data_IF_427528709862
#
_entry.id   IF_427528709862
#
_cell.length_a   1.000
_cell.length_b   1.000
_cell.length_c   1.000
_cell.angle_alpha   90.00
_cell.angle_beta   90.00
_cell.angle_gamma   90.00
#
_symmetry.space_group_name_H-M   'P 1'
#
loop_
_entity.id
_entity.type
_entity.pdbx_description
1 polymer ?
#
# COMPACT_ATOMS: atom_id res chain seq x y z
N UNK A 1 5.86 -50.60 27.91
CA UNK A 1 5.33 -49.36 29.15
C UNK A 1 6.33 -48.77 28.00
N UNK A 2 5.56 -47.11 28.03
CA UNK A 2 4.34 -46.76 28.44
C UNK A 2 4.74 -45.41 27.64
N UNK A 3 4.11 -44.88 26.32
CA UNK A 3 3.84 -43.75 26.45
C UNK A 3 2.96 -42.69 27.49
N UNK A 4 3.55 -41.43 27.62
CA UNK A 4 2.64 -40.30 28.10
C UNK A 4 3.70 -39.52 28.22
N UNK A 5 3.50 -37.88 27.73
CA UNK A 5 2.01 -37.83 27.34
C UNK A 5 2.07 -36.10 27.56
N UNK A 6 1.11 -35.38 27.12
CA UNK A 6 0.72 -33.67 27.66
C UNK A 6 2.31 -32.31 27.05
N UNK A 7 1.83 -31.65 26.73
CA UNK A 7 0.68 -30.48 26.79
C UNK A 7 0.28 -30.08 25.56
N UNK A 8 -0.80 -30.18 25.62
CA UNK A 8 -1.45 -29.25 24.32
C UNK A 8 -2.12 -28.29 24.82
N UNK A 9 -1.48 -27.12 24.25
CA UNK A 9 -2.73 -25.89 24.59
C UNK A 9 -3.01 -24.69 23.66
N UNK A 10 -4.07 -25.50 23.63
CA UNK A 10 -5.54 -24.86 22.89
C UNK A 10 -6.39 -23.57 23.60
N UNK A 11 -5.51 -22.59 23.14
CA UNK A 11 -6.15 -20.94 23.46
C UNK A 11 -7.40 -20.92 22.68
N UNK A 12 -8.33 -21.16 23.11
CA UNK A 12 -10.11 -20.82 22.83
C UNK A 12 -9.98 -19.29 22.52
N UNK A 13 -9.66 -18.54 21.96
CA UNK A 13 -10.56 -17.28 21.86
C UNK A 13 -11.75 -17.63 20.51
N UNK A 14 -13.00 -17.71 21.26
CA UNK A 14 -14.22 -17.55 20.84
C UNK A 14 -14.31 -15.94 20.97
N UNK A 15 -14.13 -15.24 19.65
CA UNK A 15 -13.69 -13.85 19.54
C UNK A 15 -14.74 -13.32 18.10
N UNK A 16 -16.41 -13.16 18.58
CA UNK A 16 -17.64 -12.76 17.96
C UNK A 16 -17.16 -11.98 16.41
N UNK A 17 -17.41 -12.33 15.24
CA UNK A 17 -17.71 -11.91 13.79
C UNK A 17 -18.74 -11.63 13.86
N UNK A 18 -19.04 -10.35 14.70
CA UNK A 18 -20.13 -9.39 13.77
C UNK A 18 -19.85 -9.05 12.55
N UNK A 19 -20.19 -9.36 11.44
CA UNK A 19 -20.65 -9.42 10.52
C UNK A 19 -21.39 -8.10 10.77
N UNK A 20 -21.44 -7.01 10.29
CA UNK A 20 -22.45 -5.64 10.14
C UNK A 20 -22.98 -5.91 9.00
N UNK A 21 -23.89 -6.83 8.80
CA UNK A 21 -25.14 -6.68 7.88
C UNK A 21 -25.18 -5.20 7.07
N UNK A 22 -24.30 -4.83 6.33
CA UNK A 22 -25.18 -3.70 5.20
C UNK A 22 -26.23 -3.69 5.41
N UNK A 23 -27.39 -3.47 5.60
CA UNK A 23 -28.62 -3.28 5.30
C UNK A 23 -28.26 -2.26 4.20
N UNK A 24 -27.92 -2.42 2.80
CA UNK A 24 -27.88 -1.42 2.27
C UNK A 24 -29.48 -0.85 2.21
N UNK A 25 -29.65 0.63 2.64
CA UNK A 25 -30.37 1.34 2.82
C UNK A 25 -31.18 1.84 1.01
N UNK A 26 -32.07 1.63 0.38
CA UNK A 26 -32.54 1.73 -1.22
C UNK A 26 -32.34 3.53 -0.96
N UNK A 27 -31.48 4.08 -1.77
CA UNK A 27 -31.14 5.71 -1.72
C UNK A 27 -32.39 5.83 -2.90
N UNK A 28 -33.47 6.51 -2.81
CA UNK A 28 -34.28 6.76 -3.52
C UNK A 28 -33.44 7.40 -4.31
N UNK A 29 -33.28 7.78 -5.29
CA UNK A 29 -32.77 8.68 -6.64
C UNK A 29 -34.06 9.61 -6.45
N UNK A 30 -33.70 10.67 -5.63
CA UNK A 30 -34.52 12.31 -5.85
C UNK A 30 -33.46 13.13 -6.55
N UNK A 31 -33.91 13.22 -7.89
CA UNK A 31 -33.37 14.58 -8.56
C UNK A 31 -33.63 15.54 -7.77
N UNK A 32 -32.20 16.18 -8.34
CA UNK A 32 -32.32 17.60 -7.25
C UNK A 32 -33.09 18.96 -7.36
N UNK A 33 -33.67 18.77 -6.02
CA UNK A 33 -34.91 19.74 -6.15
C UNK A 33 -34.25 21.09 -6.25
N UNK A 34 -34.62 21.66 -7.65
CA UNK A 34 -34.30 23.16 -8.03
C UNK A 34 -34.50 24.15 -7.24
N UNK A 35 -35.33 24.04 -5.81
CA UNK A 35 -35.32 24.70 -4.82
C UNK A 35 -34.83 24.51 -3.52
N UNK A 36 -33.71 24.16 -3.42
CA UNK A 36 -32.82 24.37 -1.90
C UNK A 36 -32.18 25.67 -2.30
N UNK A 37 -32.35 26.67 -1.05
CA UNK A 37 -31.96 27.65 -0.69
C UNK A 37 -30.81 27.71 -0.68
N UNK A 38 -30.09 28.77 -0.65
CA UNK A 38 -28.61 29.39 -1.21
C UNK A 38 -28.21 28.74 0.58
N UNK A 39 -26.95 28.18 0.49
CA UNK A 39 -26.25 27.36 1.82
C UNK A 39 -26.15 28.97 2.59
N UNK A 40 -26.46 28.58 3.58
CA UNK A 40 -26.13 30.09 4.30
C UNK A 40 -24.75 30.51 4.54
N UNK A 41 -24.38 31.70 3.55
CA UNK A 41 -22.97 31.80 3.94
C UNK A 41 -22.29 32.01 5.62
N UNK A 42 -21.35 31.13 5.85
CA UNK A 42 -21.15 31.43 6.83
C UNK A 42 -19.48 30.99 6.99
N UNK A 43 -18.91 31.67 8.40
CA UNK A 43 -17.55 31.50 8.81
C UNK A 43 -16.85 30.08 9.02
N UNK A 44 -15.84 29.93 8.45
CA UNK A 44 -15.41 28.44 8.38
C UNK A 44 -13.56 28.40 8.98
N UNK A 45 -13.90 27.44 9.95
CA UNK A 45 -12.25 27.86 10.65
C UNK A 45 -11.30 26.86 10.01
N UNK A 46 -10.33 27.24 9.59
CA UNK A 46 -9.71 26.94 8.56
C UNK A 46 -8.78 25.86 9.18
N UNK A 47 -8.83 25.71 10.30
CA UNK A 47 -7.49 24.74 10.99
C UNK A 47 -8.15 23.78 11.09
N UNK A 48 -9.35 23.76 11.60
CA UNK A 48 -10.53 22.37 11.88
C UNK A 48 -10.70 22.12 10.48
N UNK A 49 -10.89 22.77 9.38
CA UNK A 49 -11.05 22.19 8.44
C UNK A 49 -9.41 22.00 7.51
N UNK A 50 -8.57 22.20 7.74
CA UNK A 50 -7.50 21.28 7.24
C UNK A 50 -7.49 20.16 8.18
N UNK A 51 -7.68 19.94 8.99
CA UNK A 51 -7.28 19.17 9.90
C UNK A 51 -8.48 17.91 9.78
N UNK A 52 -9.47 18.06 9.25
CA UNK A 52 -10.82 16.97 8.63
C UNK A 52 -10.01 16.72 7.16
N UNK A 53 -9.93 17.69 6.48
CA UNK A 53 -9.35 17.42 5.06
C UNK A 53 -8.37 16.15 4.99
N UNK A 54 -7.19 16.76 6.28
CA UNK A 54 -5.79 16.02 5.93
C UNK A 54 -6.32 14.88 6.86
N UNK A 55 -6.96 14.66 7.49
CA UNK A 55 -7.68 13.14 8.47
C UNK A 55 -8.37 12.43 7.36
N UNK A 56 -9.30 13.14 6.62
CA UNK A 56 -9.58 12.43 5.28
C UNK A 56 -8.78 11.81 3.80
N UNK A 57 -7.98 12.44 3.72
CA UNK A 57 -6.97 12.53 2.47
C UNK A 57 -6.36 11.13 3.47
N UNK A 58 -5.25 11.24 4.82
CA UNK A 58 -4.61 10.30 4.89
C UNK A 58 -5.11 8.76 5.13
N UNK A 59 -6.46 8.99 5.69
CA UNK A 59 -7.00 7.53 6.07
C UNK A 59 -8.35 7.24 4.60
N UNK A 60 -8.59 7.55 3.98
CA UNK A 60 -9.17 7.23 2.78
C UNK A 60 -9.18 6.81 1.78
N UNK A 61 -7.48 7.83 1.67
CA UNK A 61 -6.79 7.83 0.39
C UNK A 61 -5.54 6.81 0.24
N UNK A 62 -4.63 7.91 1.30
CA UNK A 62 -3.22 7.63 1.15
C UNK A 62 -3.03 5.98 1.82
N UNK A 63 -3.67 6.00 2.85
CA UNK A 63 -3.71 4.29 3.63
C UNK A 63 -3.84 3.31 3.00
N UNK A 64 -5.04 3.49 2.11
CA UNK A 64 -4.99 2.23 0.81
C UNK A 64 -3.63 2.33 -0.59
N UNK A 65 -3.37 3.42 -1.32
CA UNK A 65 -2.45 3.64 -2.07
C UNK A 65 -1.22 3.09 -1.27
N UNK A 66 -1.31 3.24 0.09
CA UNK A 66 0.33 2.45 1.12
C UNK A 66 0.48 1.24 0.93
N UNK A 67 -1.01 0.57 1.33
CA UNK A 67 -1.46 -1.11 1.44
C UNK A 67 -0.66 -1.94 0.02
N UNK A 68 -1.80 -0.72 -0.96
CA UNK A 68 -1.89 -1.67 -2.09
C UNK A 68 -0.22 -1.68 -2.60
N UNK A 69 0.70 -0.44 -2.20
CA UNK A 69 2.39 -0.26 -2.71
C UNK A 69 2.43 -1.63 -2.36
N UNK A 70 2.85 -1.67 -0.84
CA UNK A 70 3.56 -2.91 0.11
C UNK A 70 3.40 -3.85 -1.04
N UNK A 71 1.51 -4.43 -1.21
CA UNK A 71 1.42 -5.66 -1.57
C UNK A 71 2.11 -5.85 -3.03
N UNK A 72 1.68 -4.72 -4.01
CA UNK A 72 2.72 -4.98 -5.18
C UNK A 72 4.17 -5.05 -5.17
N UNK A 73 4.77 -4.22 -4.25
CA UNK A 73 6.40 -4.57 -4.06
C UNK A 73 6.69 -5.50 -3.63
N UNK A 74 5.83 -5.87 -2.57
CA UNK A 74 6.37 -7.61 -1.90
C UNK A 74 6.25 -8.65 -3.31
N UNK A 75 5.20 -8.47 -4.17
CA UNK A 75 5.02 -9.47 -5.26
C UNK A 75 6.18 -9.64 -6.07
N UNK A 76 6.49 -8.48 -6.52
CA UNK A 76 7.42 -8.02 -7.34
C UNK A 76 8.90 -8.44 -6.98
N UNK A 77 9.17 -8.72 -5.63
CA UNK A 77 10.29 -8.71 -4.95
C UNK A 77 10.58 -10.30 -4.61
N UNK A 78 9.23 -11.02 -4.40
CA UNK A 78 9.53 -12.51 -4.54
C UNK A 78 9.74 -12.99 -6.34
N UNK A 79 9.28 -12.44 -7.47
CA UNK A 79 10.01 -12.68 -8.81
C UNK A 79 11.01 -12.60 -9.15
N UNK A 80 12.33 -11.32 -7.76
CA UNK A 80 13.46 -11.34 -8.51
C UNK A 80 14.16 -12.78 -7.13
N UNK A 81 13.57 -13.33 -6.64
CA UNK A 81 14.48 -14.92 -6.21
C UNK A 81 13.84 -15.58 -6.26
N UNK A 82 14.66 -16.43 -6.35
CA UNK A 82 14.40 -17.84 -7.44
C UNK A 82 15.45 -18.90 -6.74
N UNK A 83 14.61 -19.69 -5.38
CA UNK A 83 15.45 -21.06 -4.49
C UNK A 83 15.63 -22.23 -5.36
N UNK A 84 16.41 -22.98 -6.63
CA UNK A 84 16.78 -24.10 -7.12
C UNK A 84 17.67 -25.18 -6.70
N UNK A 85 16.87 -26.01 -6.74
CA UNK A 85 18.10 -27.51 -6.18
C UNK A 85 18.73 -28.34 -7.57
N UNK A 86 20.15 -28.40 -7.24
CA UNK A 86 20.63 -28.91 -8.24
C UNK A 86 21.06 -30.10 -7.46
N UNK A 87 21.66 -31.05 -8.43
CA UNK A 87 22.46 -32.64 -8.17
C UNK A 87 24.05 -31.78 -8.58
N UNK A 88 24.32 -32.56 -7.89
CA UNK A 88 26.04 -32.29 -7.86
C UNK A 88 26.93 -33.37 -8.67
N UNK A 89 25.83 -34.48 -8.78
CA UNK A 89 26.17 -35.98 -9.81
C UNK A 89 26.10 -35.43 -11.16
N UNK A 90 27.45 -35.12 -12.02
CA UNK A 90 27.19 -35.39 -13.37
C UNK A 90 26.98 -36.32 -14.15
N UNK A 91 26.51 -37.25 -13.67
CA UNK A 91 26.32 -39.03 -13.84
C UNK A 91 24.16 -38.45 -14.24
N UNK A 92 23.83 -37.67 -13.05
CA UNK A 92 22.46 -37.87 -13.13
C UNK A 92 21.82 -36.98 -13.79
N UNK A 93 21.52 -37.46 -15.10
CA UNK A 93 20.90 -36.65 -16.11
C UNK A 93 19.23 -36.72 -15.57
N UNK A 94 18.98 -36.49 -14.21
CA UNK A 94 17.78 -35.80 -14.11
C UNK A 94 17.41 -34.61 -14.12
N UNK A 95 15.74 -34.02 -14.69
CA UNK A 95 15.98 -32.39 -15.15
C UNK A 95 15.94 -31.68 -14.24
N UNK A 96 16.32 -30.62 -14.08
CA UNK A 96 16.47 -29.46 -13.33
C UNK A 96 14.93 -29.37 -13.09
N UNK A 97 14.21 -29.07 -11.66
CA UNK A 97 13.32 -28.63 -11.38
C UNK A 97 13.44 -27.34 -10.48
N UNK A 98 12.97 -27.05 -12.18
CA UNK A 98 12.46 -25.53 -11.42
C UNK A 98 11.46 -25.04 -11.06
N UNK A 99 11.14 -25.55 -9.77
CA UNK A 99 9.59 -25.19 -9.16
C UNK A 99 9.06 -23.42 -9.09
N UNK A 100 8.80 -23.02 -9.58
CA UNK A 100 8.14 -21.85 -9.49
C UNK A 100 6.82 -22.16 -8.79
N UNK A 101 6.60 -21.30 -7.87
CA UNK A 101 5.50 -20.76 -7.21
C UNK A 101 5.18 -19.65 -8.11
N UNK A 102 4.18 -19.93 -9.35
CA UNK A 102 3.54 -19.01 -9.64
C UNK A 102 2.08 -18.30 -8.90
N UNK A 103 2.23 -17.37 -8.68
CA UNK A 103 1.11 -16.41 -8.26
C UNK A 103 0.96 -16.76 -6.65
N UNK A 104 1.36 -16.16 -5.83
CA UNK A 104 0.41 -16.56 -4.38
C UNK A 104 -0.80 -15.18 -4.40
N UNK A 105 -1.59 -15.39 -5.35
CA UNK A 105 -2.77 -14.76 -5.46
C UNK A 105 -3.82 -15.26 -4.55
N UNK A 106 -4.07 -15.29 -3.22
CA UNK A 106 -4.93 -15.06 -2.35
C UNK A 106 -5.65 -16.22 -2.22
N UNK A 107 -5.20 -17.77 -2.65
CA UNK A 107 -6.15 -18.64 -2.13
C UNK A 107 -5.52 -19.56 -1.45
N UNK A 108 -6.21 -20.04 -0.64
CA UNK A 108 -6.23 -20.96 0.94
C UNK A 108 -5.59 -21.98 -0.48
N UNK A 109 -4.46 -22.31 -0.07
CA UNK A 109 -3.81 -23.76 -0.34
C UNK A 109 -4.79 -24.98 0.56
N UNK A 110 -5.47 -25.40 -0.72
CA UNK A 110 -6.06 -26.82 -0.78
C UNK A 110 -5.21 -27.44 -0.71
N UNK A 111 -4.54 -28.02 -0.07
CA UNK A 111 -4.02 -29.13 0.13
C UNK A 111 -3.77 -30.43 -1.23
N UNK A 112 -3.76 -29.83 -2.43
CA UNK A 112 -3.77 -30.47 -3.70
C UNK A 112 -2.09 -32.34 -3.64
N UNK A 113 -2.90 -33.24 -3.04
CA UNK A 113 -1.92 -34.67 -2.49
C UNK A 113 -1.05 -34.18 -4.00
N UNK A 114 0.56 -34.26 -3.86
CA UNK A 114 1.64 -35.26 -5.01
C UNK A 114 1.17 -36.53 -4.94
N UNK A 115 1.32 -36.95 -6.41
CA UNK A 115 0.83 -38.15 -6.61
C UNK A 115 1.71 -39.02 -5.94
N UNK A 116 1.94 -39.73 -5.31
CA UNK A 116 2.36 -40.89 -4.11
C UNK A 116 4.23 -41.87 -5.11
N UNK A 117 4.87 -40.86 -5.12
CA UNK A 117 6.53 -41.39 -5.61
C UNK A 117 7.23 -40.28 -5.28
N UNK A 118 6.82 -39.21 -4.91
CA UNK A 118 8.12 -38.33 -4.31
C UNK A 118 8.52 -38.60 -2.79
N UNK A 119 9.46 -39.03 -2.61
CA UNK A 119 10.05 -39.56 -1.30
C UNK A 119 10.45 -38.64 -0.30
N UNK A 120 10.15 -38.69 1.30
CA UNK A 120 10.53 -38.28 2.34
C UNK A 120 11.05 -36.58 1.96
N UNK A 121 12.45 -36.86 1.64
CA UNK A 121 13.55 -35.52 1.60
C UNK A 121 12.82 -34.36 0.40
N UNK A 122 11.98 -34.90 -0.47
CA UNK A 122 11.25 -33.79 -1.11
C UNK A 122 10.05 -32.96 -0.75
N UNK A 123 9.05 -33.37 0.36
CA UNK A 123 8.37 -32.42 1.39
C UNK A 123 9.14 -31.55 2.17
N UNK A 124 10.14 -32.32 2.76
CA UNK A 124 11.39 -31.37 3.55
C UNK A 124 11.79 -30.10 2.82
N UNK A 125 12.02 -30.05 1.94
CA UNK A 125 12.72 -29.33 0.94
C UNK A 125 11.78 -27.83 0.58
N UNK A 126 10.28 -28.40 -0.36
CA UNK A 126 9.12 -28.04 -0.25
C UNK A 126 9.14 -27.14 1.22
N UNK A 127 8.64 -27.64 2.34
CA UNK A 127 8.49 -27.08 3.54
C UNK A 127 9.66 -25.91 3.91
N UNK A 128 11.14 -26.23 3.54
CA UNK A 128 12.05 -25.33 4.14
C UNK A 128 11.63 -24.30 2.92
N UNK A 129 11.80 -24.30 1.70
CA UNK A 129 11.12 -23.18 0.51
C UNK A 129 10.24 -21.96 1.17
N UNK A 130 9.11 -22.99 1.25
CA UNK A 130 7.91 -22.18 1.59
C UNK A 130 8.75 -20.94 3.20
N UNK A 131 9.11 -21.78 4.08
CA UNK A 131 9.53 -21.15 5.12
C UNK A 131 10.07 -19.46 4.84
N UNK A 132 11.17 -19.86 3.86
CA UNK A 132 12.04 -18.97 3.54
C UNK A 132 11.10 -17.78 2.81
N UNK A 133 10.92 -18.33 1.58
CA UNK A 133 9.61 -16.86 0.97
C UNK A 133 8.56 -16.24 2.15
N UNK A 134 8.19 -16.98 3.11
CA UNK A 134 7.25 -16.68 4.30
C UNK A 134 8.40 -15.30 4.85
N UNK A 135 9.61 -15.90 5.38
CA UNK A 135 10.53 -14.67 6.24
C UNK A 135 10.82 -13.73 4.93
N UNK A 136 11.60 -13.97 3.79
CA UNK A 136 11.11 -13.22 2.89
C UNK A 136 10.14 -11.88 2.51
N UNK A 137 8.83 -12.29 2.34
CA UNK A 137 7.89 -11.63 2.47
C UNK A 137 7.51 -10.53 4.08
N UNK A 138 8.01 -11.32 5.04
CA UNK A 138 7.54 -11.10 6.37
C UNK A 138 8.90 -9.72 6.51
N UNK A 139 9.99 -9.74 6.10
CA UNK A 139 11.04 -9.14 6.39
C UNK A 139 10.68 -7.52 5.61
N UNK A 140 10.26 -7.95 4.06
CA UNK A 140 9.86 -7.16 2.93
C UNK A 140 8.61 -6.12 3.77
N UNK A 141 7.37 -6.67 4.13
CA UNK A 141 6.31 -6.25 4.89
C UNK A 141 6.75 -5.04 6.26
N UNK A 142 7.74 -5.45 6.87
CA UNK A 142 8.55 -5.15 8.29
C UNK A 142 9.21 -4.02 8.03
N UNK A 143 9.83 -4.30 6.64
CA UNK A 143 10.68 -2.67 6.49
C UNK A 143 10.26 -1.94 5.06
N UNK A 144 9.33 -2.22 4.97
CA UNK A 144 8.70 -0.98 3.64
C UNK A 144 7.96 0.20 4.62
N UNK A 145 7.30 -0.12 5.92
CA UNK A 145 6.67 1.24 6.06
C UNK A 145 7.63 1.81 7.00
N UNK A 146 8.62 1.15 7.46
CA UNK A 146 10.01 2.26 8.09
C UNK A 146 10.67 2.88 6.59
N UNK A 147 10.65 2.46 5.55
CA UNK A 147 11.27 3.12 4.74
C UNK A 147 10.22 4.23 4.05
N UNK A 148 8.83 3.72 3.49
CA UNK A 148 7.76 5.14 3.76
C UNK A 148 8.03 5.54 4.96
N UNK A 149 7.96 5.22 5.90
CA UNK A 149 7.63 7.11 7.22
C UNK A 149 9.00 7.62 6.76
N UNK A 150 10.09 7.10 6.44
CA UNK A 150 11.21 8.35 6.45
C UNK A 150 10.57 9.15 4.68
N UNK A 151 10.76 8.66 3.89
CA UNK A 151 10.24 9.26 2.35
C UNK A 151 8.89 9.79 2.32
N UNK A 152 7.78 9.69 3.15
CA UNK A 152 6.54 9.85 3.07
C UNK A 152 6.13 11.35 4.00
N UNK A 153 7.29 11.93 4.45
CA UNK A 153 7.63 13.06 5.87
C UNK A 153 6.66 14.28 5.02
N UNK A 154 6.34 14.55 3.94
CA UNK A 154 5.62 15.74 2.82
C UNK A 154 4.23 15.22 2.73
N UNK A 155 3.56 13.66 3.17
CA UNK A 155 2.47 13.57 2.71
C UNK A 155 1.89 12.70 3.98
N UNK A 156 2.23 12.86 5.61
CA UNK A 156 2.12 13.07 6.82
C UNK A 156 1.20 14.31 7.20
N UNK A 157 0.40 13.65 7.49
CA UNK A 157 -0.57 14.44 8.55
C UNK A 157 -0.43 16.03 8.65
N UNK A 158 0.98 16.29 9.55
CA UNK A 158 1.10 17.59 9.50
C UNK A 158 1.49 18.51 8.64
N UNK A 159 2.13 17.96 7.39
CA UNK A 159 2.43 18.43 5.78
C UNK A 159 1.18 18.89 5.11
N UNK A 160 -0.01 18.25 5.09
CA UNK A 160 -1.14 18.03 4.73
C UNK A 160 -2.21 19.10 4.78
N UNK A 161 -1.73 19.20 6.42
CA UNK A 161 -2.75 20.44 7.19
C UNK A 161 -1.95 21.72 7.33
N UNK A 162 -0.75 21.53 6.85
CA UNK A 162 -0.10 22.76 6.61
C UNK A 162 -0.53 22.97 5.26
N UNK A 163 -0.43 22.27 4.43
CA UNK A 163 -0.12 22.42 2.75
C UNK A 163 -1.82 23.63 2.64
N UNK A 164 -2.68 22.58 3.61
CA UNK A 164 -3.68 23.27 3.20
C UNK A 164 -4.57 24.35 3.66
N UNK A 165 -3.83 24.46 5.30
CA UNK A 165 -4.09 25.57 5.43
C UNK A 165 -3.47 27.07 4.21
N UNK A 166 -2.02 26.36 3.69
CA UNK A 166 -1.80 27.27 2.84
C UNK A 166 -2.38 28.33 1.64
N UNK A 167 -2.70 26.44 1.18
CA UNK A 167 -3.81 26.72 -0.30
C UNK A 167 -5.21 27.61 0.35
N UNK A 168 -5.70 27.17 1.23
CA UNK A 168 -7.17 28.25 1.53
C UNK A 168 -6.75 29.97 2.19
N UNK A 169 -5.26 30.12 2.63
CA UNK A 169 -4.59 31.55 2.69
C UNK A 169 -4.55 32.27 1.20
N UNK A 170 -4.09 31.29 0.49
CA UNK A 170 -3.72 31.64 -0.70
C UNK A 170 -4.81 32.43 -2.11
N UNK A 171 -5.55 31.77 -1.43
CA UNK A 171 -6.86 31.98 -2.70
C UNK A 171 -8.24 31.92 -1.93
N UNK A 172 -7.91 32.41 -0.47
CA UNK A 172 -9.52 32.75 0.23
C UNK A 172 -9.03 33.53 1.60
N UNK A 173 -7.79 33.88 1.56
CA UNK A 173 -7.16 35.17 2.61
C UNK A 173 -6.99 36.64 1.89
N UNK A 174 -8.57 37.01 2.54
CA UNK A 174 -8.35 38.40 2.80
C UNK A 174 -7.94 39.48 1.42
N UNK A 175 -9.12 38.74 -0.10
CA UNK A 175 -9.03 39.66 -0.95
C UNK A 175 -10.36 40.16 -1.06
N UNK A 176 -10.63 40.65 0.06
CA UNK A 176 -11.99 41.54 -0.42
C UNK A 176 -12.21 43.16 0.40
N UNK A 177 -11.54 44.27 -0.34
CA UNK A 177 -11.48 45.18 -0.35
C UNK A 177 -12.79 45.82 -0.32
N UNK A 178 -13.55 45.72 -0.43
CA UNK A 178 -15.09 46.47 -0.91
C UNK A 178 -16.12 45.94 0.09
N UNK A 179 -15.53 45.12 1.32
CA UNK A 179 -16.50 45.34 2.94
C UNK A 179 -16.42 46.23 4.01
N UNK A 180 -16.51 47.45 3.99
CA UNK A 180 -16.43 48.40 5.15
C UNK A 180 -16.57 47.38 6.18
N UNK A 181 -16.23 47.45 7.25
CA UNK A 181 -15.86 46.75 8.54
C UNK A 181 -16.37 45.06 8.69
N UNK A 182 -14.91 44.32 8.66
CA UNK A 182 -14.84 43.93 9.94
C UNK A 182 -13.42 44.00 10.25
N UNK A 183 -13.45 44.15 11.68
CA UNK A 183 -12.52 44.44 12.17
C UNK A 183 -11.44 42.60 12.56
N UNK A 184 -10.49 42.99 12.32
CA UNK A 184 -9.41 42.18 12.75
C UNK A 184 -10.62 40.36 13.34
N UNK A 185 -10.53 39.53 12.72
CA UNK A 185 -10.56 38.26 13.21
C UNK A 185 -10.07 37.56 12.60
N UNK A 186 -8.60 37.09 12.97
CA UNK A 186 -7.75 36.22 12.81
C UNK A 186 -7.82 35.36 10.73
N UNK A 187 -6.41 35.07 10.53
CA UNK A 187 -6.19 34.33 9.29
C UNK A 187 -6.36 32.92 9.59
N UNK A 188 -7.26 32.88 10.25
CA UNK A 188 -8.02 31.58 11.34
C UNK A 188 -9.41 31.24 10.63
N UNK A 189 -10.14 32.54 9.60
CA UNK A 189 -11.61 31.85 9.58
C UNK A 189 -11.40 32.71 7.82
N UNK A 190 -12.67 32.35 7.03
CA UNK A 190 -12.77 31.90 5.68
C UNK A 190 -14.04 31.94 5.78
N UNK A 191 -15.04 32.38 4.34
CA UNK A 191 -16.32 32.50 4.33
C UNK A 191 -16.51 31.26 3.12
N UNK A 192 -17.32 30.31 3.72
CA UNK A 192 -17.97 29.26 2.92
C UNK A 192 -18.33 29.18 1.71
N UNK A 193 -18.48 30.44 1.40
CA UNK A 193 -18.74 30.75 -0.58
C UNK A 193 -17.41 30.48 -1.26
N UNK A 194 -16.32 31.10 -0.57
CA UNK A 194 -14.96 31.04 -1.32
C UNK A 194 -14.72 29.98 -1.44
N UNK A 195 -14.71 28.84 -0.29
CA UNK A 195 -14.09 28.00 -0.28
C UNK A 195 -14.86 27.20 -1.74
N UNK A 196 -16.28 26.98 -1.61
CA UNK A 196 -17.29 26.74 -2.89
C UNK A 196 -16.56 27.45 -4.19
N UNK A 197 -16.42 27.92 -4.87
CA UNK A 197 -16.03 28.95 -5.45
C UNK A 197 -14.43 28.36 -6.11
N UNK A 198 -13.74 27.97 -4.76
CA UNK A 198 -12.54 27.33 -5.73
C UNK A 198 -12.53 26.16 -5.28
N UNK A 199 -13.18 25.39 -5.12
CA UNK A 199 -13.12 23.74 -4.58
C UNK A 199 -12.67 23.01 -5.45
N UNK A 200 -12.92 23.42 -6.78
CA UNK A 200 -12.24 22.72 -8.39
C UNK A 200 -10.70 22.75 -8.00
N UNK A 201 -10.13 24.22 -8.24
CA UNK A 201 -8.75 24.92 -7.97
C UNK A 201 -8.43 24.35 -6.91
N UNK A 202 -8.80 24.19 -5.63
CA UNK A 202 -8.18 23.83 -4.16
C UNK A 202 -7.90 22.20 -4.73
N UNK A 203 -8.79 21.51 -5.18
CA UNK A 203 -9.00 19.83 -4.89
C UNK A 203 -7.82 19.73 -5.71
N UNK A 204 -7.72 20.40 -7.34
CA UNK A 204 -6.38 20.03 -8.29
C UNK A 204 -5.25 20.67 -7.60
N UNK A 205 -5.02 21.62 -6.98
CA UNK A 205 -3.83 22.13 -6.38
C UNK A 205 -3.81 21.05 -5.44
N UNK A 206 -4.52 19.99 -4.56
CA UNK A 206 -4.46 19.00 -3.56
C UNK A 206 -3.88 17.62 -3.77
N UNK A 207 -4.37 17.57 -4.98
CA UNK A 207 -4.27 16.15 -6.04
C UNK A 207 -2.70 16.19 -6.94
N UNK A 208 -2.37 17.54 -7.16
CA UNK A 208 -1.42 17.44 -7.76
C UNK A 208 -0.02 17.35 -6.85
N UNK A 209 -0.37 17.94 -5.66
CA UNK A 209 0.63 18.00 -4.01
C UNK A 209 0.99 16.70 -3.65
N UNK A 210 -0.15 15.77 -4.03
CA UNK A 210 0.09 14.22 -3.55
C UNK A 210 0.42 13.21 -4.50
N UNK A 211 0.48 13.62 -5.71
CA UNK A 211 0.45 13.12 -6.83
C UNK A 211 2.33 13.38 -7.10
N UNK A 212 2.38 14.62 -7.15
CA UNK A 212 3.72 15.16 -6.91
C UNK A 212 4.98 14.11 -6.24
N UNK A 213 4.23 13.95 -4.98
CA UNK A 213 4.98 13.69 -3.38
C UNK A 213 5.42 12.17 -3.64
N UNK A 214 4.04 11.52 -4.15
CA UNK A 214 4.23 10.04 -4.46
C UNK A 214 4.83 10.05 -4.94
N UNK A 215 4.78 10.39 -6.52
CA UNK A 215 6.06 9.79 -7.32
C UNK A 215 7.60 10.38 -6.78
N UNK A 216 8.13 11.02 -6.19
CA UNK A 216 9.16 11.52 -5.87
C UNK A 216 8.94 10.11 -4.76
N UNK A 217 8.88 9.47 -3.98
CA UNK A 217 8.72 8.51 -2.66
C UNK A 217 8.99 7.38 -3.62
N UNK A 218 7.69 6.88 -5.06
CA UNK A 218 7.85 5.84 -5.74
C UNK A 218 9.20 5.80 -6.15
N UNK A 219 9.83 6.56 -7.32
CA UNK A 219 11.01 7.06 -7.76
C UNK A 219 12.10 6.80 -6.81
N UNK A 220 12.02 6.91 -5.31
CA UNK A 220 13.04 7.19 -4.18
C UNK A 220 12.98 5.57 -3.92
N UNK A 221 11.91 5.03 -3.62
CA UNK A 221 12.02 3.20 -3.49
C UNK A 221 12.03 2.69 -4.51
N UNK A 222 11.75 2.78 -6.02
CA UNK A 222 11.96 2.05 -6.61
C UNK A 222 14.01 2.13 -7.25
N UNK A 223 14.79 3.28 -7.42
CA UNK A 223 16.04 3.69 -7.33
C UNK A 223 16.72 3.07 -6.42
N UNK A 224 16.49 3.49 -4.95
CA UNK A 224 17.14 2.91 -3.80
C UNK A 224 16.57 2.11 -2.80
N UNK A 225 15.60 2.09 -2.34
CA UNK A 225 15.15 1.13 -1.26
C UNK A 225 14.91 -0.12 -1.44
N UNK A 226 14.20 -0.43 -2.81
CA UNK A 226 14.37 -1.54 -3.41
C UNK A 226 15.57 -2.82 -3.41
N UNK A 227 16.58 -1.79 -4.59
CA UNK A 227 17.89 -2.53 -4.42
C UNK A 227 18.30 -2.61 -3.31
N UNK A 228 18.90 -1.96 -2.29
CA UNK A 228 19.59 -1.80 -0.85
C UNK A 228 19.10 -3.35 -0.43
N UNK A 229 17.03 -3.27 -0.22
CA UNK A 229 16.65 -4.63 0.31
C UNK A 229 16.63 -5.79 -0.16
N UNK A 230 16.67 -6.08 -1.87
CA UNK A 230 16.67 -7.13 -2.18
C UNK A 230 18.66 -7.02 -2.17
N UNK A 231 19.27 -6.81 -2.19
CA UNK A 231 21.41 -6.88 -1.78
C UNK A 231 21.37 -7.46 -0.19
N UNK A 232 20.66 -6.98 0.67
CA UNK A 232 20.33 -7.07 2.02
C UNK A 232 20.10 -8.55 1.84
N UNK A 233 18.63 -9.08 1.76
CA UNK A 233 18.09 -10.31 1.41
C UNK A 233 18.72 -11.23 0.87
N UNK A 234 19.39 -11.12 -0.39
CA UNK A 234 19.31 -11.83 -0.79
C UNK A 234 21.06 -12.57 -0.17
N UNK A 235 21.56 -11.54 0.47
CA UNK A 235 23.08 -12.02 1.23
C UNK A 235 22.32 -12.98 2.63
N UNK A 236 21.18 -12.47 3.30
CA UNK A 236 20.90 -13.37 4.85
C UNK A 236 20.58 -14.97 4.25
N UNK A 237 19.65 -14.97 2.91
CA UNK A 237 19.28 -15.68 2.09
C UNK A 237 20.72 -16.80 1.82
N UNK A 238 21.59 -16.33 1.41
CA UNK A 238 22.84 -17.30 1.38
C UNK A 238 23.39 -17.58 2.30
N UNK A 239 23.59 -16.44 3.21
CA UNK A 239 24.06 -17.31 4.84
C UNK A 239 23.20 -18.39 5.16
N UNK A 240 21.82 -18.35 5.27
CA UNK A 240 20.87 -19.67 5.46
C UNK A 240 21.44 -20.29 4.31
N UNK A 241 21.22 -20.59 3.34
CA UNK A 241 21.20 -21.67 2.42
C UNK A 241 22.93 -22.02 2.84
N UNK A 242 24.08 -21.63 2.37
CA UNK A 242 24.96 -22.28 2.78
C UNK A 242 25.26 -23.19 4.18
N UNK A 243 24.37 -22.53 5.17
CA UNK A 243 24.17 -23.49 6.53
C UNK A 243 23.29 -24.63 5.86
N UNK A 244 22.14 -24.34 5.55
CA UNK A 244 21.45 -26.23 5.41
C UNK A 244 22.38 -26.90 4.19
N UNK A 245 22.78 -26.20 3.17
CA UNK A 245 23.54 -27.07 2.04
C UNK A 245 25.04 -28.01 3.04
N UNK A 246 25.52 -26.98 3.78
CA UNK A 246 26.68 -27.90 5.25
C UNK A 246 25.69 -29.18 6.25
N UNK A 247 25.07 -28.57 6.71
CA UNK A 247 24.21 -29.05 7.98
C UNK A 247 23.43 -30.22 7.47
N UNK A 248 22.81 -30.30 6.14
CA UNK A 248 21.72 -31.31 6.04
C UNK A 248 22.27 -32.26 4.54
N UNK A 249 22.76 -31.46 3.88
CA UNK A 249 22.49 -31.73 2.51
C UNK A 249 24.32 -32.22 1.87
N UNK A 250 24.61 -32.54 2.97
CA UNK A 250 26.76 -32.68 2.19
C UNK A 250 26.36 -33.90 1.87
N UNK A 251 25.40 -34.81 2.14
CA UNK A 251 25.44 -36.68 1.49
C UNK A 251 24.70 -36.79 0.57
N UNK A 252 23.87 -35.39 0.15
CA UNK A 252 22.40 -35.50 -0.54
C UNK A 252 22.82 -35.77 -1.73
N UNK A 253 23.71 -35.45 -2.55
CA UNK A 253 24.25 -35.11 -3.90
C UNK A 253 23.52 -33.99 -4.62
N UNK A 254 22.89 -33.27 -3.33
CA UNK A 254 21.84 -31.92 -3.67
C UNK A 254 21.96 -30.71 -2.94
N UNK A 255 22.18 -29.86 -3.59
CA UNK A 255 22.51 -28.21 -3.23
C UNK A 255 21.44 -27.61 -3.65
N UNK A 256 21.21 -26.54 -2.69
CA UNK A 256 20.03 -25.27 -2.46
C UNK A 256 20.85 -24.17 -3.49
N UNK A 257 20.87 -23.91 -4.81
CA UNK A 257 21.10 -22.44 -5.00
C UNK A 257 20.29 -21.35 -5.37
N UNK A 258 20.69 -20.58 -4.86
CA UNK A 258 19.91 -19.20 -4.77
C UNK A 258 20.29 -18.40 -6.33
N UNK A 259 19.00 -18.08 -7.43
CA UNK A 259 19.30 -17.08 -8.27
C UNK A 259 18.75 -15.99 -7.67
N UNK A 260 19.20 -14.48 -8.17
CA UNK A 260 18.12 -13.30 -8.03
C UNK A 260 18.76 -12.60 -9.18
N UNK A 261 17.45 -11.89 -9.62
CA UNK A 261 17.45 -11.26 -11.00
C UNK A 261 18.01 -9.74 -9.96
N UNK A 262 19.03 -9.21 -10.81
CA UNK A 262 19.29 -8.00 -10.51
C UNK A 262 17.69 -6.72 -10.34
N UNK A 263 17.48 -6.04 -9.65
CA UNK A 263 16.81 -5.14 -9.93
C UNK A 263 16.98 -3.82 -11.16
N UNK A 264 16.37 -4.05 -11.85
CA UNK A 264 16.66 -3.47 -13.22
C UNK A 264 15.23 -2.23 -13.06
N UNK A 265 15.67 -1.09 -13.42
CA UNK A 265 14.61 0.30 -12.68
C UNK A 265 14.02 0.00 -14.46
N UNK A 266 13.16 -0.05 -14.28
CA UNK A 266 11.92 -0.40 -15.59
C UNK A 266 11.69 -1.96 -15.59
N UNK A 267 12.45 -3.03 -16.05
CA UNK A 267 12.05 -4.03 -15.91
C UNK A 267 11.29 -4.70 -14.96
N UNK A 268 10.07 -5.37 -15.60
CA UNK A 268 9.93 -6.04 -17.31
C UNK A 268 8.25 -6.56 -17.05
N UNK A 269 7.55 -6.00 -18.18
CA UNK A 269 6.45 -6.80 -18.20
C UNK A 269 6.81 -7.62 -20.01
N UNK A 270 6.56 -8.61 -19.84
CA UNK A 270 6.52 -9.62 -21.45
C UNK A 270 5.66 -9.11 -22.22
N UNK A 271 4.52 -8.33 -21.75
CA UNK A 271 3.72 -7.57 -22.45
C UNK A 271 4.25 -6.41 -23.50
N UNK A 272 3.76 -6.33 -24.20
CA UNK A 272 4.11 -4.96 -25.12
C UNK A 272 3.90 -3.52 -24.88
N UNK A 273 4.27 -3.12 -23.50
CA UNK A 273 4.22 -2.03 -22.77
C UNK A 273 5.75 -2.08 -21.03
N UNK A 274 6.64 -1.45 -21.48
CA UNK A 274 7.57 -1.76 -20.24
C UNK A 274 6.58 -0.33 -19.48
N UNK A 275 5.89 -0.90 -18.64
CA UNK A 275 5.29 0.79 -17.53
C UNK A 275 6.56 0.32 -16.44
N UNK A 276 7.28 1.25 -15.63
CA UNK A 276 8.26 1.42 -14.93
C UNK A 276 7.29 1.02 -13.28
N UNK A 277 7.61 0.39 -12.27
CA UNK A 277 7.00 0.05 -11.05
C UNK A 277 6.20 1.47 -10.59
N UNK A 278 7.09 2.53 -10.85
CA UNK A 278 6.74 3.71 -10.63
C UNK A 278 5.00 3.80 -11.08
N UNK A 279 4.97 3.63 -12.92
CA UNK A 279 3.60 3.76 -13.40
C UNK A 279 2.52 2.98 -13.24
N UNK A 280 2.91 2.05 -12.54
CA UNK A 280 2.06 0.78 -11.90
C UNK A 280 1.65 1.44 -10.60
N UNK A 281 2.50 1.91 -9.75
CA UNK A 281 2.07 2.32 -8.41
C UNK A 281 1.11 3.74 -8.72
N UNK A 282 1.82 4.45 -9.76
CA UNK A 282 1.09 5.87 -9.83
C UNK A 282 -0.80 5.14 -10.25
N UNK A 283 -0.42 4.26 -11.35
CA UNK A 283 -1.79 3.75 -11.36
C UNK A 283 -2.80 3.45 -10.51
N UNK A 284 -2.19 2.89 -8.78
CA UNK A 284 -3.07 3.06 -7.96
C UNK A 284 -3.60 4.14 -7.53
N UNK A 285 -2.97 5.31 -7.52
CA UNK A 285 -3.41 7.02 -7.16
C UNK A 285 -4.58 7.10 -7.92
N UNK A 286 -5.80 6.53 -8.58
CA UNK A 286 -6.63 6.67 -9.17
C UNK A 286 -7.91 6.77 -8.31
N UNK A 287 -7.60 7.86 -7.95
CA UNK A 287 -9.15 7.88 -6.88
C UNK A 287 -10.43 7.36 -7.71
N UNK A 288 -11.15 6.60 -6.86
CA UNK A 288 -12.29 5.96 -7.60
C UNK A 288 -13.62 6.85 -8.18
N UNK A 289 -13.03 7.67 -9.68
CA UNK A 289 -14.11 8.26 -9.94
C UNK A 289 -15.31 7.05 -10.33
N UNK A 290 -16.46 7.02 -9.25
CA UNK A 290 -17.39 6.55 -9.60
C UNK A 290 -18.25 7.71 -9.61
N UNK A 291 -17.80 8.50 -11.09
CA UNK A 291 -18.47 9.02 -12.02
C UNK A 291 -19.50 10.45 -11.41
N UNK A 292 -18.97 10.59 -10.57
CA UNK A 292 -20.36 12.03 -9.43
C UNK A 292 -19.00 13.36 -10.28
N UNK A 293 -19.10 13.81 -10.97
CA UNK A 293 -18.57 15.05 -11.31
C UNK A 293 -18.51 16.42 -10.40
N UNK A 294 -18.90 15.97 -9.49
CA UNK A 294 -19.28 17.21 -8.16
C UNK A 294 -18.41 16.76 -6.98
N UNK A 295 -17.98 15.46 -7.01
CA UNK A 295 -16.71 15.37 -6.07
C UNK A 295 -16.08 16.25 -5.28
N UNK A 296 -15.35 17.23 -5.61
CA UNK A 296 -14.43 18.20 -5.22
C UNK A 296 -15.58 19.09 -4.99
N UNK A 297 -16.87 19.69 -5.15
CA UNK A 297 -17.53 20.74 -4.45
C UNK A 297 -18.19 19.97 -3.28
N UNK A 298 -18.44 18.50 -3.28
CA UNK A 298 -19.08 17.78 -2.31
C UNK A 298 -18.01 17.79 -1.43
N UNK A 299 -17.08 17.57 -1.20
CA UNK A 299 -15.95 17.31 -0.34
C UNK A 299 -15.31 18.64 0.64
N UNK A 300 -15.53 20.15 -0.04
CA UNK A 300 -15.31 20.75 0.24
C UNK A 300 -16.01 21.73 0.92
N UNK A 301 -17.48 21.49 0.48
CA UNK A 301 -18.80 22.08 1.29
C UNK A 301 -19.08 21.12 2.73
N UNK A 302 -18.75 19.71 2.00
CA UNK A 302 -19.03 19.28 3.29
C UNK A 302 -18.30 19.18 4.92
N UNK A 303 -16.75 18.94 4.62
CA UNK A 303 -16.05 20.08 5.36
C UNK A 303 -16.20 21.15 5.87
N UNK A 304 -16.46 22.29 5.15
CA UNK A 304 -16.35 23.37 5.38
C UNK A 304 -17.90 23.60 6.20
N UNK A 305 -18.84 22.42 5.98
CA UNK A 305 -20.02 22.49 7.22
C UNK A 305 -19.50 22.11 8.01
N UNK A 306 -18.82 21.16 8.16
CA UNK A 306 -18.16 20.34 9.54
C UNK A 306 -17.40 21.29 10.97
N UNK A 307 -16.60 22.40 9.72
CA UNK A 307 -15.84 22.65 10.31
C UNK A 307 -16.41 24.88 10.38
N UNK A 308 -17.85 25.04 10.94
CA UNK A 308 -18.34 26.43 10.77
C UNK A 308 -18.63 26.79 11.86
N UNK A 309 -18.16 27.91 12.09
CA UNK A 309 -18.03 29.16 13.44
C UNK A 309 -19.17 29.93 13.81
#
# INVERSE_FOLDING_TARGET
>A
MQIKGLVVLVATLIGCSLVPTLTALPITSKLPNPDRQPDDVYNVNVDQFAQLVSTHLQFDHLDSIVSATYKEIASQFQHHIEITTQSTDPSSLKPIRTIRLSSIENDQYAFQQPAASSGPDVMDLEILKAQMFGAIQAHTEGDLPVAWDRLADKLGRPALESFVRQLISSHCGTANINHPKRQSFSDLVVLSECLAQNSVLLSSRLDQYISDNLLDIFEALDSKVLPDMLSHTTRDLKDVLDYFNTAFLQDDDQELVLQVKPWVKGALNNSNQPTSLTDRLMALNVYPTNGEEDHPIVIFSHYASLAKV
#
